data_IF_146012099996
#
_entry.id   IF_146012099996
#
_cell.length_a   1.000
_cell.length_b   1.000
_cell.length_c   1.000
_cell.angle_alpha   90.00
_cell.angle_beta   90.00
_cell.angle_gamma   90.00
#
_symmetry.space_group_name_H-M   'P 1'
#
loop_
_entity.id
_entity.type
_entity.pdbx_description
1 polymer ?
#
# COMPACT_ATOMS: atom_id res chain seq x y z
N UNK A 1 -16.78 14.92 -15.62
CA UNK A 1 -15.68 14.60 -15.55
C UNK A 1 -15.35 13.30 -14.96
N UNK A 2 -14.29 12.91 -15.21
CA UNK A 2 -13.46 11.81 -14.81
C UNK A 2 -12.54 11.55 -13.74
N UNK A 3 -12.60 11.44 -12.83
CA UNK A 3 -11.87 11.05 -11.84
C UNK A 3 -11.05 9.65 -11.50
N UNK A 4 -9.71 9.72 -11.31
CA UNK A 4 -9.47 8.07 -10.96
C UNK A 4 -9.42 8.45 -9.66
N UNK A 5 -9.88 7.01 -8.92
CA UNK A 5 -9.93 6.68 -7.51
C UNK A 5 -8.21 7.06 -6.87
N UNK A 6 -8.59 7.04 -5.29
CA UNK A 6 -7.44 7.13 -4.76
C UNK A 6 -6.28 5.42 -4.75
N UNK A 7 -5.35 5.81 -4.92
CA UNK A 7 -4.42 4.80 -5.09
C UNK A 7 -4.22 3.75 -4.28
N UNK A 8 -4.51 3.86 -3.29
CA UNK A 8 -4.66 2.63 -1.59
C UNK A 8 -6.09 2.01 -1.98
N UNK A 9 -6.83 2.59 -2.11
CA UNK A 9 -8.23 2.14 -2.96
C UNK A 9 -8.51 1.84 -3.98
N UNK A 10 -8.05 1.98 -4.90
CA UNK A 10 -7.92 1.51 -6.33
C UNK A 10 -7.34 -0.08 -6.13
N UNK A 11 -5.90 -0.22 -4.52
CA UNK A 11 -5.39 -1.61 -4.68
C UNK A 11 -6.08 -1.90 -4.02
N UNK A 12 -6.33 -1.72 -3.06
CA UNK A 12 -7.39 -2.88 -2.08
C UNK A 12 -8.92 -3.01 -2.98
N UNK A 13 -9.59 -2.32 -3.82
CA UNK A 13 -10.73 -2.74 -4.44
C UNK A 13 -10.31 -3.73 -6.07
N UNK A 14 -9.27 -3.83 -6.79
CA UNK A 14 -8.91 -4.27 -7.20
C UNK A 14 -8.26 -5.88 -6.68
N UNK A 15 -7.41 -6.25 -4.99
CA UNK A 15 -7.21 -7.14 -4.53
C UNK A 15 -8.39 -7.89 -4.01
N UNK A 16 -8.98 -7.26 -3.01
CA UNK A 16 -10.25 -7.60 -3.04
C UNK A 16 -11.72 -7.66 -3.09
N UNK A 17 -11.94 -7.52 -4.76
CA UNK A 17 -13.19 -7.12 -5.69
C UNK A 17 -14.60 -8.15 -5.30
N UNK A 18 -13.62 -9.47 -5.75
CA UNK A 18 -14.45 -10.73 -5.35
C UNK A 18 -15.05 -10.47 -3.99
N UNK A 19 -14.79 -10.48 -2.58
CA UNK A 19 -15.73 -10.16 -1.58
C UNK A 19 -16.27 -9.38 -1.48
N UNK A 20 -15.91 -8.17 -1.73
CA UNK A 20 -17.13 -6.91 -1.88
C UNK A 20 -18.02 -7.28 -2.81
N UNK A 21 -18.13 -8.08 -3.85
CA UNK A 21 -19.02 -8.18 -5.33
C UNK A 21 -19.57 -9.30 -4.82
N UNK A 22 -19.32 -10.13 -3.69
CA UNK A 22 -20.21 -11.65 -3.30
C UNK A 22 -20.48 -10.82 -1.87
N UNK A 23 -20.71 -9.81 -1.28
CA UNK A 23 -21.28 -9.26 -0.31
C UNK A 23 -20.71 -9.70 1.15
N UNK A 24 -19.30 -10.04 0.96
CA UNK A 24 -18.89 -11.19 2.28
C UNK A 24 -18.19 -10.62 3.23
N UNK A 25 -17.77 -9.10 3.27
CA UNK A 25 -17.37 -7.71 3.31
C UNK A 25 -18.04 -7.06 4.98
N UNK A 26 -17.94 -7.29 5.84
CA UNK A 26 -18.20 -6.81 6.96
C UNK A 26 -17.86 -5.82 6.88
N UNK A 27 -16.25 -5.24 7.87
CA UNK A 27 -15.61 -4.28 7.88
C UNK A 27 -13.97 -4.49 7.05
N UNK A 28 -13.32 -3.35 7.10
CA UNK A 28 -11.99 -3.95 6.93
C UNK A 28 -10.77 -2.96 7.68
N UNK A 29 -9.95 -3.46 8.07
CA UNK A 29 -8.82 -2.25 8.70
C UNK A 29 -7.66 -2.42 7.85
N UNK A 30 -7.19 -1.59 6.83
CA UNK A 30 -6.21 -1.32 6.21
C UNK A 30 -5.26 -0.64 6.70
N UNK A 31 -3.72 -1.03 6.73
CA UNK A 31 -2.58 -1.16 7.49
C UNK A 31 -1.93 -0.65 5.50
N UNK A 32 -1.85 0.86 5.10
CA UNK A 32 -1.11 0.66 3.82
C UNK A 32 0.51 1.61 3.89
N UNK A 33 1.04 0.62 3.36
CA UNK A 33 2.59 0.81 3.59
C UNK A 33 2.69 1.73 1.75
N UNK A 34 3.02 3.30 1.81
CA UNK A 34 2.91 3.44 0.69
C UNK A 34 4.06 4.51 -0.05
N UNK A 35 4.53 3.88 -1.06
CA UNK A 35 5.89 4.50 -1.60
C UNK A 35 5.76 6.08 -2.05
N UNK A 36 7.28 6.67 -2.66
CA UNK A 36 7.11 7.68 -2.46
C UNK A 36 6.79 8.54 -4.08
N UNK A 37 6.57 7.95 -4.82
CA UNK A 37 5.79 7.81 -6.28
C UNK A 37 4.12 8.56 -5.66
N UNK A 38 3.82 8.45 -4.46
CA UNK A 38 2.58 8.50 -4.19
C UNK A 38 2.44 10.20 -3.69
N UNK A 39 3.71 10.51 -3.69
CA UNK A 39 3.61 12.06 -3.55
C UNK A 39 4.37 12.97 -4.46
N UNK A 40 5.04 12.49 -5.31
CA UNK A 40 5.35 13.25 -6.48
C UNK A 40 6.64 12.60 -6.86
N UNK A 41 6.95 13.20 -8.17
CA UNK A 41 8.54 12.74 -8.70
C UNK A 41 9.47 13.56 -7.77
N UNK A 42 9.67 14.71 -7.48
CA UNK A 42 10.40 15.60 -6.38
C UNK A 42 10.52 14.76 -5.22
N UNK A 43 9.85 13.91 -4.36
CA UNK A 43 9.43 13.12 -3.49
C UNK A 43 10.60 11.77 -4.11
N UNK A 44 10.34 11.39 -4.90
CA UNK A 44 11.12 9.94 -5.72
C UNK A 44 12.00 10.91 -5.77
N UNK A 45 12.44 11.71 -6.19
CA UNK A 45 14.29 11.81 -6.42
C UNK A 45 14.73 12.09 -4.92
N UNK A 46 14.19 12.82 -3.83
CA UNK A 46 14.71 13.54 -2.91
C UNK A 46 14.88 11.86 -1.80
N UNK A 47 14.11 10.95 -2.08
CA UNK A 47 14.51 9.44 -1.40
C UNK A 47 15.70 9.25 -1.85
N UNK A 48 15.94 8.92 -3.43
CA UNK A 48 17.54 8.68 -3.62
C UNK A 48 18.35 9.51 -3.36
N UNK A 49 18.15 10.62 -3.04
CA UNK A 49 19.04 11.43 -2.50
C UNK A 49 19.53 10.82 -1.56
N UNK A 50 18.26 11.09 -0.03
CA UNK A 50 18.85 10.48 0.94
C UNK A 50 19.18 8.81 1.27
N UNK A 51 19.04 7.58 0.02
CA UNK A 51 19.60 6.45 -0.09
C UNK A 51 21.07 6.81 -0.29
N UNK A 52 21.34 7.45 -1.16
CA UNK A 52 22.60 8.42 -1.87
C UNK A 52 23.52 9.08 -0.31
N UNK A 53 23.15 9.65 0.35
CA UNK A 53 23.42 10.12 1.51
C UNK A 53 23.76 9.06 2.57
N UNK A 54 23.17 8.50 2.71
CA UNK A 54 23.13 7.57 3.77
C UNK A 54 24.47 6.39 3.14
N UNK A 55 24.35 6.02 2.04
CA UNK A 55 25.41 5.26 1.02
C UNK A 55 27.29 5.82 1.58
N UNK A 56 27.13 6.85 1.51
CA UNK A 56 27.92 7.93 0.92
C UNK A 56 28.43 8.21 3.04
N UNK A 57 28.06 8.37 3.75
CA UNK A 57 28.84 8.37 5.24
C UNK A 57 29.16 7.73 5.36
N UNK A 58 28.52 6.35 5.16
CA UNK A 58 29.13 4.73 5.67
C UNK A 58 30.05 3.64 4.30
N UNK A 59 30.43 4.36 3.15
CA UNK A 59 31.14 3.76 2.07
C UNK A 59 32.23 2.64 2.31
N UNK A 60 32.95 3.39 3.10
CA UNK A 60 34.48 3.17 3.54
C UNK A 60 34.19 2.64 4.95
N UNK A 61 33.45 2.21 5.54
CA UNK A 61 32.96 1.23 6.32
C UNK A 61 32.53 0.04 6.17
N UNK A 62 32.21 0.40 5.19
CA UNK A 62 31.19 -1.05 4.40
C UNK A 62 31.94 -2.07 3.71
N UNK A 63 33.34 -1.31 2.76
CA UNK A 63 34.32 -1.91 2.31
C UNK A 63 35.44 -2.85 2.65
N UNK A 64 35.21 -1.87 4.42
CA UNK A 64 36.41 -2.77 5.20
C UNK A 64 35.51 -3.71 6.12
N UNK A 65 36.04 -5.10 6.63
CA UNK A 65 35.16 -6.03 6.84
C UNK A 65 35.28 -6.10 8.68
N UNK A 66 36.34 -4.95 8.82
CA UNK A 66 36.84 -4.83 10.16
C UNK A 66 35.78 -4.05 11.38
N UNK A 67 35.26 -3.38 10.15
CA UNK A 67 34.04 -1.94 10.66
C UNK A 67 33.36 -2.80 11.48
N UNK A 68 32.58 -2.59 12.78
CA UNK A 68 31.82 -2.68 13.84
C UNK A 68 30.54 -1.78 13.42
N UNK A 69 29.23 -2.74 12.98
CA UNK A 69 27.75 -2.40 12.25
C UNK A 69 27.53 -1.50 13.30
N UNK A 70 27.74 -1.58 14.69
CA UNK A 70 27.14 -0.41 15.71
C UNK A 70 27.78 0.80 15.44
N UNK A 71 29.01 1.06 14.79
CA UNK A 71 29.85 2.44 14.62
C UNK A 71 28.82 2.70 12.99
N UNK A 72 28.92 1.84 11.87
CA UNK A 72 27.89 2.54 11.20
C UNK A 72 26.74 2.41 11.17
N UNK A 73 25.64 1.97 11.87
CA UNK A 73 24.79 2.47 12.68
C UNK A 73 24.64 3.57 13.09
N UNK A 74 25.59 4.32 14.06
CA UNK A 74 25.65 5.31 14.57
C UNK A 74 25.92 6.64 13.38
N UNK A 75 26.89 6.27 12.27
CA UNK A 75 27.09 7.27 11.14
C UNK A 75 25.84 7.44 10.54
N UNK A 76 25.39 6.50 10.27
CA UNK A 76 23.66 6.67 9.44
C UNK A 76 22.64 7.25 10.14
N UNK A 77 22.82 7.07 11.58
CA UNK A 77 21.51 7.52 12.58
C UNK A 77 22.33 9.16 12.81
N UNK A 78 23.45 9.39 12.75
CA UNK A 78 23.82 11.06 13.08
C UNK A 78 23.56 11.39 11.31
N UNK A 79 23.78 10.96 10.33
CA UNK A 79 23.59 11.47 8.73
C UNK A 79 22.01 11.72 8.61
N UNK A 80 21.29 10.67 8.90
CA UNK A 80 19.71 11.43 9.19
C UNK A 80 19.30 12.62 10.04
N UNK A 81 19.62 12.80 11.22
CA UNK A 81 19.53 13.82 11.82
C UNK A 81 20.37 15.31 11.42
N UNK A 82 21.29 15.35 10.52
CA UNK A 82 22.03 16.67 10.48
C UNK A 82 21.05 17.09 9.45
N UNK A 83 21.65 18.42 9.67
CA UNK A 83 21.23 19.67 8.82
C UNK A 83 21.48 19.73 7.38
N UNK A 84 22.13 19.11 6.80
CA UNK A 84 22.50 18.63 5.39
C UNK A 84 22.11 17.61 4.87
N UNK A 85 21.00 16.49 5.88
CA UNK A 85 20.15 15.80 5.06
C UNK A 85 19.00 15.75 4.40
N UNK A 86 18.74 15.68 3.43
CA UNK A 86 18.10 15.85 1.77
C UNK A 86 16.49 15.65 2.68
N UNK A 87 15.76 16.35 3.19
CA UNK A 87 14.61 16.24 3.70
C UNK A 87 12.85 17.10 3.53
N UNK A 88 13.62 17.97 1.97
CA UNK A 88 12.65 19.42 2.33
C UNK A 88 10.87 19.14 1.59
N UNK A 89 11.02 17.95 0.87
CA UNK A 89 10.11 17.58 0.12
C UNK A 89 9.34 16.41 1.17
N UNK A 90 9.66 15.57 1.68
CA UNK A 90 9.27 15.17 3.05
C UNK A 90 9.03 15.80 4.48
N UNK A 91 8.50 16.99 4.19
CA UNK A 91 8.42 18.35 5.85
C UNK A 91 9.21 17.93 6.65
N UNK A 92 10.60 18.25 6.45
CA UNK A 92 11.99 17.81 7.07
C UNK A 92 12.06 16.82 7.80
N UNK A 93 11.46 15.29 7.62
CA UNK A 93 11.48 14.31 8.01
C UNK A 93 12.17 12.81 6.76
N UNK A 94 13.44 12.03 7.55
CA UNK A 94 14.29 11.09 6.75
C UNK A 94 13.03 10.40 6.31
N UNK A 95 12.91 9.64 5.32
CA UNK A 95 12.30 8.44 5.00
C UNK A 95 12.96 7.62 4.52
N UNK A 96 14.32 7.60 4.11
CA UNK A 96 15.00 6.53 3.59
C UNK A 96 15.81 5.72 5.16
N UNK A 97 15.76 4.72 5.71
CA UNK A 97 16.33 4.09 6.30
C UNK A 97 14.54 4.44 7.60
N UNK A 98 13.88 4.90 7.25
CA UNK A 98 12.83 5.19 8.24
C UNK A 98 11.52 5.18 7.61
N UNK A 99 10.10 5.60 8.26
CA UNK A 99 9.07 5.98 7.84
C UNK A 99 8.30 7.10 8.17
N UNK A 100 7.34 7.23 7.81
CA UNK A 100 6.72 8.49 7.92
C UNK A 100 5.47 7.73 8.29
N UNK A 101 4.96 8.24 9.29
CA UNK A 101 3.37 7.76 9.46
C UNK A 101 1.88 8.54 9.70
N UNK A 102 1.94 9.53 9.25
CA UNK A 102 1.51 10.29 8.25
C UNK A 102 1.45 10.93 7.14
N UNK A 103 0.32 10.52 6.23
CA UNK A 103 0.27 11.01 4.95
C UNK A 103 -1.25 12.15 4.71
N UNK A 104 -1.03 12.98 3.46
CA UNK A 104 -1.77 14.19 3.57
C UNK A 104 -2.13 15.39 5.19
N UNK A 105 -3.53 15.69 4.55
CA UNK A 105 -3.67 16.46 6.12
C UNK A 105 -4.80 15.87 6.85
N UNK A 106 -4.33 16.41 8.03
CA UNK A 106 -5.87 15.89 8.94
C UNK A 106 -6.96 16.32 8.88
N UNK A 107 -7.71 15.42 9.21
CA UNK A 107 -9.61 15.72 8.91
C UNK A 107 -9.93 15.23 10.65
N UNK A 108 -11.58 15.20 10.76
CA UNK A 108 -11.86 15.10 11.50
C UNK A 108 -11.73 13.38 12.32
N UNK A 109 -12.18 13.46 13.42
CA UNK A 109 -12.32 12.20 14.45
C UNK A 109 -10.27 11.82 13.71
N UNK A 110 -9.58 12.96 14.26
CA UNK A 110 -8.35 12.45 13.97
C UNK A 110 -7.44 11.41 12.87
N UNK A 111 -7.71 11.36 11.85
CA UNK A 111 -8.12 11.07 10.61
C UNK A 111 -6.69 11.56 9.73
N UNK A 112 -5.94 11.49 9.24
CA UNK A 112 -5.91 11.56 8.39
C UNK A 112 -6.43 11.62 6.73
N UNK A 113 -6.33 12.68 6.05
CA UNK A 113 -7.06 12.91 4.68
C UNK A 113 -7.27 11.61 3.32
N UNK A 114 -5.84 11.06 4.59
CA UNK A 114 -5.67 9.98 3.03
C UNK A 114 -6.43 8.23 4.09
N UNK A 115 -6.77 8.24 5.09
CA UNK A 115 -6.81 7.61 5.66
C UNK A 115 -8.71 7.79 5.23
N UNK A 116 -9.33 8.36 5.37
CA UNK A 116 -10.44 9.03 5.40
C UNK A 116 -11.17 8.74 4.05
N UNK A 117 -9.81 8.89 2.70
CA UNK A 117 -10.57 8.86 1.61
C UNK A 117 -10.54 6.90 1.50
N UNK A 118 -9.99 6.28 2.56
CA UNK A 118 -10.48 4.57 2.63
C UNK A 118 -11.86 4.39 2.45
N UNK A 119 -12.58 5.01 3.21
CA UNK A 119 -14.19 4.80 3.53
C UNK A 119 -15.25 5.27 2.83
N UNK A 120 -14.56 7.00 2.52
CA UNK A 120 -15.30 7.16 1.85
C UNK A 120 -15.60 6.85 -0.39
N UNK A 121 -14.18 7.01 -0.76
CA UNK A 121 -14.04 6.36 -1.88
C UNK A 121 -14.29 5.14 -2.24
N UNK A 122 -14.13 3.91 -1.35
CA UNK A 122 -14.41 2.83 -1.45
C UNK A 122 -16.38 2.51 -1.60
N UNK A 123 -16.84 3.04 -0.16
CA UNK A 123 -18.24 3.22 -0.33
C UNK A 123 -18.96 3.47 -1.75
N UNK A 124 -18.50 4.93 -1.85
CA UNK A 124 -18.86 5.37 -3.62
C UNK A 124 -19.00 4.38 -4.70
N UNK A 125 -17.62 4.03 -4.85
CA UNK A 125 -17.14 3.27 -5.91
C UNK A 125 -17.86 1.81 -6.33
N UNK A 126 -18.16 1.42 -4.99
CA UNK A 126 -19.05 -0.02 -4.52
C UNK A 126 -20.73 0.17 -4.61
N UNK A 127 -20.73 1.65 -4.66
CA UNK A 127 -22.53 1.90 -4.87
C UNK A 127 -23.01 2.18 -3.51
N UNK A 128 -22.71 2.03 -2.04
CA UNK A 128 -22.74 2.05 -0.59
C UNK A 128 -23.37 3.49 -0.10
N UNK A 129 -24.40 2.88 0.52
CA UNK A 129 -24.12 4.55 1.23
C UNK A 129 -23.13 5.53 1.58
N UNK A 130 -23.26 6.80 1.84
CA UNK A 130 -22.48 7.02 1.90
C UNK A 130 -21.12 7.12 3.23
N UNK A 131 -19.71 7.19 3.55
CA UNK A 131 -18.87 6.43 4.82
C UNK A 131 -19.32 7.05 6.26
N UNK A 132 -19.35 6.34 6.81
CA UNK A 132 -20.19 6.72 8.13
C UNK A 132 -21.64 6.64 8.41
N UNK A 133 -22.29 6.12 7.45
CA UNK A 133 -23.74 6.42 7.82
C UNK A 133 -24.51 4.73 7.59
N UNK A 134 -25.64 4.58 7.62
CA UNK A 134 -26.13 3.04 7.81
C UNK A 134 -26.13 2.93 6.81
N UNK A 135 -25.38 1.34 6.52
CA UNK A 135 -25.49 0.81 5.32
C UNK A 135 -24.05 0.50 4.20
N UNK A 136 -23.42 1.75 5.60
CA UNK A 136 -21.84 1.67 4.72
C UNK A 136 -21.14 0.39 5.10
N UNK A 137 -19.99 -0.17 4.74
CA UNK A 137 -19.03 -0.97 4.75
C UNK A 137 -17.88 0.17 5.68
N UNK A 138 -17.61 -0.04 6.81
CA UNK A 138 -16.22 0.36 7.88
C UNK A 138 -14.99 0.17 6.95
N UNK A 139 -14.07 1.06 6.94
CA UNK A 139 -13.05 0.80 6.45
C UNK A 139 -12.06 2.10 6.92
N UNK A 140 -11.12 1.60 7.68
CA UNK A 140 -10.13 2.65 8.15
C UNK A 140 -8.42 1.98 8.96
N UNK A 141 -7.92 2.53 9.22
CA UNK A 141 -6.70 1.74 8.99
C UNK A 141 -6.15 3.23 9.08
N UNK A 142 -4.29 3.08 8.86
CA UNK A 142 -3.16 3.90 9.14
C UNK A 142 -2.89 3.70 7.67
N UNK A 143 -2.26 4.97 7.04
CA UNK A 143 -1.24 5.50 6.22
C UNK A 143 -0.03 5.79 6.20
N UNK A 144 1.04 4.63 6.04
CA UNK A 144 2.25 4.95 6.22
C UNK A 144 3.13 5.23 4.70
N UNK A 145 4.22 6.21 4.76
CA UNK A 145 4.81 6.51 3.65
C UNK A 145 6.42 5.47 4.08
N UNK A 146 6.70 5.47 3.03
CA UNK A 146 7.71 3.79 3.30
C UNK A 146 8.75 4.10 2.05
N UNK A 147 10.34 4.08 2.26
CA UNK A 147 11.49 4.23 1.23
C UNK A 147 11.36 3.12 -0.09
N UNK A 148 9.93 2.88 -0.62
CA UNK A 148 9.69 2.22 -1.39
C UNK A 148 9.68 3.18 -2.69
N UNK A 149 10.25 3.32 -3.85
CA UNK A 149 10.30 3.85 -4.91
C UNK A 149 8.92 4.03 -5.70
N UNK A 150 7.87 3.32 -5.72
CA UNK A 150 6.65 3.35 -6.68
C UNK A 150 5.25 2.44 -6.47
N UNK A 151 5.20 1.34 -5.79
CA UNK A 151 4.54 0.62 -5.59
C UNK A 151 4.22 0.47 -3.82
N UNK A 152 2.69 0.55 -3.80
CA UNK A 152 2.32 -0.02 -2.25
C UNK A 152 2.12 -0.79 -2.29
N UNK A 153 1.99 -1.15 -0.71
CA UNK A 153 1.45 -2.27 -0.44
C UNK A 153 0.77 -2.28 0.81
N UNK A 154 -0.19 -3.07 1.03
CA UNK A 154 -1.43 -2.97 2.42
C UNK A 154 -1.18 -4.90 3.09
N UNK A 155 -1.30 -4.57 4.50
CA UNK A 155 -1.47 -5.64 5.14
C UNK A 155 -2.89 -5.10 5.68
N UNK A 156 -3.96 -6.06 5.63
CA UNK A 156 -5.15 -6.27 5.87
C UNK A 156 -5.90 -6.99 6.55
N UNK A 157 -6.62 -6.47 7.87
CA UNK A 157 -7.75 -7.05 8.30
C UNK A 157 -9.34 -6.82 7.93
N UNK A 158 -9.86 -8.19 7.67
CA UNK A 158 -10.96 -8.53 6.91
C UNK A 158 -11.85 -8.94 7.84
N UNK A 159 -13.04 -8.43 8.36
CA UNK A 159 -14.07 -9.07 9.25
C UNK A 159 -15.30 -9.72 7.87
N UNK A 160 -15.14 -10.85 8.01
CA UNK A 160 -16.20 -11.50 7.08
C UNK A 160 -17.65 -11.36 7.78
N UNK A 161 -18.78 -11.33 6.97
CA UNK A 161 -20.18 -11.43 7.40
C UNK A 161 -20.27 -13.17 8.09
N UNK A 162 -19.65 -14.00 7.75
CA UNK A 162 -19.92 -15.32 8.20
C UNK A 162 -18.11 -16.01 8.06
N UNK A 163 -18.09 -17.28 8.82
CA UNK A 163 -17.17 -18.10 8.18
C UNK A 163 -17.19 -18.57 7.03
N UNK A 164 -15.99 -18.65 5.88
CA UNK A 164 -16.46 -19.02 4.39
C UNK A 164 -14.45 -20.11 4.68
N UNK A 165 -15.03 -21.17 3.80
CA UNK A 165 -13.34 -22.15 3.71
C UNK A 165 -12.50 -21.50 2.80
N UNK A 166 -11.22 -21.39 3.34
CA UNK A 166 -10.08 -20.49 2.65
C UNK A 166 -9.82 -20.84 0.85
N UNK A 167 -10.47 -22.40 0.58
CA UNK A 167 -10.29 -22.29 -1.27
C UNK A 167 -11.38 -21.60 -1.70
N UNK A 168 -12.66 -21.22 -1.24
CA UNK A 168 -13.62 -20.43 -1.49
C UNK A 168 -13.14 -19.25 -1.71
N UNK A 169 -12.82 -18.84 -0.48
CA UNK A 169 -12.15 -17.63 -0.58
C UNK A 169 -11.33 -17.52 -1.34
N UNK A 170 -9.80 -18.06 -1.64
CA UNK A 170 -8.96 -18.46 -2.90
C UNK A 170 -9.42 -18.02 -4.59
N UNK A 171 -10.56 -19.07 -4.63
CA UNK A 171 -11.32 -19.18 -5.96
C UNK A 171 -11.96 -17.97 -6.18
N UNK A 172 -12.73 -17.06 -5.21
CA UNK A 172 -13.37 -15.82 -5.78
C UNK A 172 -12.73 -14.82 -5.52
N UNK A 173 -11.41 -14.78 -4.45
CA UNK A 173 -10.50 -13.38 -5.35
C UNK A 173 -9.88 -14.00 -6.57
N UNK A 174 -9.74 -15.15 -6.98
CA UNK A 174 -8.67 -15.52 -8.21
C UNK A 174 -9.45 -15.35 -9.85
N UNK A 175 -10.69 -15.28 -9.19
CA UNK A 175 -11.86 -14.77 -10.18
C UNK A 175 -12.14 -13.34 -10.85
N UNK A 176 -11.40 -13.14 -9.55
CA UNK A 176 -12.71 -11.31 -9.49
C UNK A 176 -12.53 -10.61 -10.70
N UNK A 177 -10.69 -10.64 -10.88
CA UNK A 177 -10.79 -9.62 -12.24
C UNK A 177 -9.40 -10.59 -12.97
N UNK A 178 -9.39 -9.78 -14.19
CA UNK A 178 -7.93 -10.93 -14.61
C UNK A 178 -6.62 -10.03 -14.62
N UNK A 179 -6.12 -9.22 -13.07
CA UNK A 179 -5.38 -8.68 -12.91
C UNK A 179 -4.80 -9.28 -10.96
N UNK A 180 -5.88 -9.74 -10.55
CA UNK A 180 -5.64 -10.52 -9.44
C UNK A 180 -4.72 -11.41 -9.29
N UNK A 181 -3.90 -11.89 -8.55
CA UNK A 181 -3.30 -13.20 -8.83
C UNK A 181 -3.50 -14.09 -7.14
N UNK A 182 -3.61 -14.82 -6.85
CA UNK A 182 -3.97 -15.45 -5.45
C UNK A 182 -2.04 -16.04 -5.47
N UNK A 183 -1.81 -15.48 -4.43
CA UNK A 183 -0.31 -15.85 -4.15
C UNK A 183 -0.29 -17.13 -2.91
N UNK A 184 0.02 -18.38 -2.91
CA UNK A 184 0.15 -19.39 -1.75
C UNK A 184 0.27 -18.92 -0.55
N UNK A 185 -0.46 -19.10 0.72
CA UNK A 185 0.77 -18.62 1.86
C UNK A 185 1.89 -20.10 2.11
N UNK A 186 2.76 -19.23 1.06
CA UNK A 186 4.23 -19.93 1.61
C UNK A 186 4.92 -18.65 1.47
N UNK A 187 6.45 -19.36 2.50
CA UNK A 187 7.18 -18.42 2.87
C UNK A 187 7.96 -17.67 1.43
N UNK A 188 8.55 -18.73 0.87
CA UNK A 188 9.24 -18.26 -0.39
C UNK A 188 8.87 -17.93 -1.63
N UNK A 189 7.38 -18.06 -1.55
CA UNK A 189 6.58 -17.53 -2.37
C UNK A 189 6.18 -15.98 -2.52
N UNK A 190 6.08 -15.97 -1.04
CA UNK A 190 5.38 -14.59 -0.27
C UNK A 190 6.56 -13.95 -0.38
N UNK A 191 8.01 -14.58 0.06
CA UNK A 191 8.97 -13.20 -0.25
C UNK A 191 9.22 -12.82 -1.53
N UNK A 192 9.38 -13.40 -2.60
CA UNK A 192 9.75 -13.26 -4.57
C UNK A 192 7.80 -12.65 -4.78
N UNK A 193 7.20 -12.49 -4.20
CA UNK A 193 6.09 -12.15 -5.02
C UNK A 193 5.28 -11.01 -4.44
N UNK A 194 5.30 -11.00 -3.14
CA UNK A 194 4.34 -9.85 -2.73
C UNK A 194 5.02 -8.72 -2.36
N UNK A 195 6.40 -8.41 -2.99
CA UNK A 195 6.82 -7.15 -2.99
C UNK A 195 6.75 -5.99 -4.13
N UNK A 196 7.17 -5.00 -3.40
CA UNK A 196 7.56 -3.95 -4.43
C UNK A 196 8.41 -3.86 -5.93
N UNK A 197 9.30 -5.01 -5.82
CA UNK A 197 10.10 -5.08 -6.83
C UNK A 197 9.59 -6.28 -7.52
N UNK A 198 8.70 -7.03 -6.93
CA UNK A 198 8.31 -8.27 -7.81
C UNK A 198 7.13 -7.34 -8.81
N UNK A 199 6.28 -6.32 -8.63
CA UNK A 199 5.37 -5.99 -9.53
C UNK A 199 5.42 -4.70 -9.88
N UNK A 200 6.63 -3.49 -9.67
CA UNK A 200 6.85 -2.59 -10.31
C UNK A 200 7.14 -2.77 -12.30
N UNK A 201 6.13 -1.98 -12.38
CA UNK A 201 6.12 -1.51 -14.22
C UNK A 201 5.16 -2.86 -14.57
N UNK A 202 4.58 -3.30 -13.82
CA UNK A 202 3.46 -4.36 -14.04
C UNK A 202 2.24 -4.41 -13.64
N UNK A 203 1.42 -4.84 -14.24
CA UNK A 203 -0.66 -4.34 -14.07
C UNK A 203 -0.85 -5.42 -12.89
N UNK A 204 0.18 -6.60 -12.53
CA UNK A 204 -0.38 -7.92 -11.66
C UNK A 204 -0.60 -6.90 -10.64
N UNK A 205 -1.69 -7.49 -9.52
CA UNK A 205 -2.32 -7.19 -8.11
C UNK A 205 -1.97 -8.51 -7.15
N UNK A 206 -0.82 -8.94 -7.11
CA UNK A 206 -1.23 -10.03 -6.09
C UNK A 206 -1.10 -9.85 -5.10
N UNK A 207 -2.33 -10.94 -4.23
CA UNK A 207 -2.86 -11.07 -3.24
C UNK A 207 -2.45 -12.55 -2.68
N UNK A 208 -1.95 -12.12 -1.37
CA UNK A 208 -1.28 -13.21 -0.76
C UNK A 208 -1.30 -13.22 0.85
N UNK A 209 -0.96 -13.61 1.18
CA UNK A 209 -0.55 -13.80 3.09
C UNK A 209 -1.85 -14.25 3.17
N UNK A 210 -2.81 -14.76 2.98
CA UNK A 210 -4.64 -15.31 2.99
C UNK A 210 -4.41 -16.58 3.96
N UNK A 211 -4.95 -16.10 5.51
CA UNK A 211 -5.12 -17.33 6.48
C UNK A 211 -6.18 -16.44 7.59
N UNK A 212 -6.87 -17.33 7.77
CA UNK A 212 -7.84 -17.17 8.96
C UNK A 212 -6.80 -16.78 10.26
N UNK A 213 -7.30 -15.59 11.09
CA UNK A 213 -6.64 -14.81 11.87
C UNK A 213 -7.16 -15.77 13.37
N UNK A 214 -6.21 -15.25 14.57
CA UNK A 214 -6.85 -16.34 15.86
C UNK A 214 -7.85 -15.51 16.66
N UNK A 215 -8.07 -14.35 16.34
CA UNK A 215 -9.55 -13.66 16.61
C UNK A 215 -11.03 -14.43 15.79
N UNK A 216 -10.96 -15.23 15.27
CA UNK A 216 -11.49 -15.80 14.68
C UNK A 216 -11.78 -16.64 13.03
N UNK A 217 -12.68 -17.36 13.00
CA UNK A 217 -13.15 -17.99 11.72
C UNK A 217 -13.55 -17.18 10.76
N UNK A 218 -13.98 -15.97 10.95
CA UNK A 218 -14.54 -15.01 10.40
C UNK A 218 -13.63 -13.84 10.06
N UNK A 219 -12.08 -13.89 10.86
CA UNK A 219 -11.63 -13.29 10.54
C UNK A 219 -10.61 -13.22 9.62
N UNK A 220 -10.06 -12.36 8.12
CA UNK A 220 -8.93 -12.85 7.36
C UNK A 220 -8.24 -11.89 7.35
N UNK A 221 -6.80 -12.66 7.29
CA UNK A 221 -5.78 -11.90 7.49
C UNK A 221 -5.40 -11.51 5.75
N UNK A 222 -4.92 -10.94 5.05
CA UNK A 222 -4.55 -10.55 3.40
C UNK A 222 -3.33 -9.27 3.21
N UNK A 223 -2.69 -9.92 2.36
CA UNK A 223 -1.40 -8.62 1.75
C UNK A 223 -1.35 -8.42 0.31
N UNK A 224 -2.22 -6.96 0.15
CA UNK A 224 -1.54 -6.48 -1.17
C UNK A 224 -0.51 -6.02 -1.79
N UNK A 225 0.16 -6.00 -3.16
CA UNK A 225 1.20 -4.99 -3.44
C UNK A 225 0.83 -4.77 -5.21
N UNK A 226 1.04 -3.11 -5.23
CA UNK A 226 0.92 -3.23 -6.74
C UNK A 226 1.11 -1.47 -7.55
N UNK A 227 1.36 -1.35 -8.25
CA UNK A 227 2.23 -0.56 -8.92
C UNK A 227 1.07 0.94 -8.72
N UNK A 228 1.79 1.56 -8.13
CA UNK A 228 1.08 3.08 -7.92
C UNK A 228 0.93 4.12 -9.19
N UNK A 229 1.80 4.27 -9.62
CA UNK A 229 1.84 4.46 -11.40
C UNK A 229 1.40 4.47 -12.10
N UNK A 230 0.94 3.16 -12.11
CA UNK A 230 -0.02 2.34 -13.05
C UNK A 230 -1.39 2.16 -12.64
N UNK A 231 -1.92 1.56 -11.32
CA UNK A 231 -3.43 1.15 -10.83
C UNK A 231 -3.90 2.55 -10.34
N UNK A 232 -2.75 3.66 -9.64
CA UNK A 232 -3.13 4.66 -8.77
C UNK A 232 -2.89 6.05 -9.78
N UNK A 233 -2.53 5.70 -11.09
CA UNK A 233 -2.67 7.15 -11.74
C UNK A 233 -3.15 6.55 -13.46
N UNK A 234 -2.03 6.17 -14.06
CA UNK A 234 -2.22 6.18 -15.32
C UNK A 234 -2.98 5.17 -16.02
N UNK A 235 -3.13 3.78 -15.80
CA UNK A 235 -4.15 2.91 -16.14
C UNK A 235 -6.27 2.87 -16.02
N UNK A 236 -6.29 3.76 -14.86
CA UNK A 236 -8.07 4.04 -14.84
C UNK A 236 -8.22 4.97 -16.03
N UNK A 237 -7.21 6.04 -16.19
CA UNK A 237 -7.26 7.34 -16.95
C UNK A 237 -7.59 6.60 -18.54
N UNK A 238 -6.53 5.67 -18.61
CA UNK A 238 -6.45 5.55 -19.82
C UNK A 238 -7.34 4.60 -20.34
N UNK A 239 -7.82 3.41 -19.61
CA UNK A 239 -8.82 2.69 -19.72
C UNK A 239 -10.74 3.50 -19.98
N UNK A 240 -10.76 4.48 -19.12
CA UNK A 240 -11.85 5.30 -18.42
C UNK A 240 -11.85 5.89 -20.42
N UNK A 241 -10.22 6.16 -20.93
CA UNK A 241 -10.69 6.60 -22.42
C UNK A 241 -10.81 5.96 -23.07
N UNK A 242 -10.39 4.61 -23.33
CA UNK A 242 -10.91 3.68 -24.31
C UNK A 242 -12.80 3.18 -24.53
N UNK A 243 -12.75 3.13 -22.86
CA UNK A 243 -14.69 3.12 -22.94
C UNK A 243 -15.20 4.40 -23.51
N UNK A 244 -14.56 5.28 -23.79
CA UNK A 244 -15.28 6.66 -24.30
C UNK A 244 -15.02 6.52 -25.23
N UNK A 245 -14.36 5.74 -26.01
CA UNK A 245 -13.97 5.61 -27.54
C UNK A 245 -14.30 4.64 -28.19
N UNK A 246 -14.49 3.93 -27.45
CA UNK A 246 -15.19 2.20 -27.99
C UNK A 246 -17.23 2.68 -27.94
N UNK A 247 -17.85 3.29 -26.82
CA UNK A 247 -18.98 3.80 -26.73
C UNK A 247 -19.74 4.36 -28.01
#
# INVERSE_FOLDING_TARGET
NWIGGNCTVSLMLMGLGGLFQHNMVEWVSAMTYQAASGAGAQNMRELLSQMGALHAAVKDDLANPSSAILDIDRKVSATMRSAEFPTKNFRNTALAGSLIPWIDVPVEHGQSKEEWKGGAECNKILGNPAFRTAGSIPIDGLCVRIGAMRCHSQGLTIKLKKDVPMDEIESILASANDWVKVVPNVREISERDLTPAAVTGTLTVPVGRLHKMAMGNDFLGAFTVGDQLLWGAAEPLRRMLRILLEA
#
